data_IF_483210074618
#
_entry.id   IF_483210074618
#
_cell.length_a   1.000
_cell.length_b   1.000
_cell.length_c   1.000
_cell.angle_alpha   90.00
_cell.angle_beta   90.00
_cell.angle_gamma   90.00
#
_symmetry.space_group_name_H-M   'P 1'
#
loop_
_entity.id
_entity.type
_entity.pdbx_description
1 polymer ?
#
# COMPACT_ATOMS: atom_id res chain seq x y z
N UNK A 1 -4.37 -47.35 39.36
CA UNK A 1 -4.64 -45.82 39.21
C UNK A 1 -3.70 -45.68 37.78
N UNK A 2 -4.57 -45.68 36.70
CA UNK A 2 -3.49 -45.68 35.68
C UNK A 2 -3.45 -43.55 35.41
N UNK A 3 -2.18 -43.03 35.65
CA UNK A 3 -2.02 -41.38 35.60
C UNK A 3 -2.86 -41.27 33.60
N UNK A 4 -2.68 -39.86 33.69
CA UNK A 4 -4.22 -39.49 32.80
C UNK A 4 -3.17 -38.84 32.11
N UNK A 5 -2.45 -39.22 31.54
CA UNK A 5 -1.40 -38.35 30.63
C UNK A 5 -1.78 -37.92 29.28
N UNK A 6 -3.24 -37.86 28.78
CA UNK A 6 -3.78 -37.58 27.49
C UNK A 6 -4.06 -36.06 27.55
N UNK A 7 -3.82 -35.50 28.81
CA UNK A 7 -4.17 -33.73 28.71
C UNK A 7 -3.08 -32.58 27.69
N UNK A 8 -1.95 -33.49 28.07
CA UNK A 8 -0.55 -32.40 27.72
C UNK A 8 -1.03 -32.35 26.63
N UNK A 9 -1.05 -33.81 25.53
CA UNK A 9 -0.56 -33.83 23.95
C UNK A 9 -1.88 -32.94 23.21
N UNK A 10 -2.80 -32.75 23.73
CA UNK A 10 -3.86 -31.65 23.20
C UNK A 10 -3.88 -30.59 23.34
N UNK A 11 -3.16 -29.84 24.26
CA UNK A 11 -2.71 -28.17 24.32
C UNK A 11 -1.89 -27.99 23.04
N UNK A 12 -1.20 -29.32 23.42
CA UNK A 12 0.32 -29.02 22.40
C UNK A 12 -0.36 -28.88 21.07
N UNK A 13 -1.16 -29.72 20.60
CA UNK A 13 -1.97 -29.45 19.42
C UNK A 13 -2.55 -28.51 18.86
N UNK A 14 -3.25 -28.01 19.89
CA UNK A 14 -4.20 -26.90 20.10
C UNK A 14 -3.41 -25.35 19.62
N UNK A 15 -1.88 -25.53 20.47
CA UNK A 15 -1.39 -24.20 20.23
C UNK A 15 -0.96 -24.55 19.21
N UNK A 16 -0.18 -25.20 18.72
CA UNK A 16 0.21 -25.68 17.02
C UNK A 16 -0.45 -24.93 16.22
N UNK A 17 -1.80 -26.08 16.22
CA UNK A 17 -3.20 -25.55 15.15
C UNK A 17 -2.71 -23.82 14.99
N UNK A 18 -3.21 -23.19 16.20
CA UNK A 18 -3.04 -21.53 16.98
C UNK A 18 -2.18 -20.69 15.92
N UNK A 19 -0.94 -21.26 16.39
CA UNK A 19 0.25 -20.66 15.85
C UNK A 19 0.10 -20.89 14.43
N UNK A 20 0.13 -21.75 13.55
CA UNK A 20 0.03 -22.19 12.33
C UNK A 20 -0.98 -21.46 11.63
N UNK A 21 -2.56 -20.87 12.56
CA UNK A 21 -3.37 -20.01 11.71
C UNK A 21 -2.82 -18.56 12.11
N UNK A 22 -2.32 -18.05 12.77
CA UNK A 22 -1.57 -16.77 12.84
C UNK A 22 -0.83 -16.96 12.12
N UNK A 23 0.29 -17.63 11.96
CA UNK A 23 1.66 -17.75 10.38
C UNK A 23 1.19 -17.63 9.36
N UNK A 24 -0.24 -18.13 8.79
CA UNK A 24 -0.92 -18.22 7.53
C UNK A 24 -2.07 -17.03 7.93
N UNK A 25 -2.63 -16.80 8.61
CA UNK A 25 -3.43 -15.34 8.41
C UNK A 25 -2.54 -14.84 8.36
N UNK A 26 -1.98 -14.27 9.09
CA UNK A 26 -0.76 -12.98 8.96
C UNK A 26 0.07 -12.86 7.29
N UNK A 27 -0.09 -13.93 7.25
CA UNK A 27 0.89 -14.15 5.44
C UNK A 27 0.00 -13.76 4.41
N UNK A 28 -1.44 -14.26 4.57
CA UNK A 28 -2.21 -13.79 3.54
C UNK A 28 -3.04 -12.97 3.22
N UNK A 29 -3.17 -12.11 4.68
CA UNK A 29 -3.91 -10.91 4.96
C UNK A 29 -3.02 -9.97 4.74
N UNK A 30 -1.63 -9.67 4.88
CA UNK A 30 -0.45 -8.66 4.37
C UNK A 30 -0.48 -8.87 3.01
N UNK A 31 -0.48 -9.99 2.14
CA UNK A 31 -0.70 -9.73 0.44
C UNK A 31 -1.99 -9.26 -0.17
N UNK A 32 -3.50 -9.17 1.11
CA UNK A 32 -4.45 -8.81 0.01
C UNK A 32 -4.41 -7.16 0.87
N UNK A 33 -3.88 -6.63 2.02
CA UNK A 33 -3.59 -5.24 2.25
C UNK A 33 -2.92 -4.54 1.39
N UNK A 34 -2.24 -5.00 0.79
CA UNK A 34 -0.42 -4.88 -0.01
C UNK A 34 -1.24 -4.66 -1.28
N UNK A 35 -2.27 -5.38 -2.08
CA UNK A 35 -2.83 -5.46 -3.08
C UNK A 35 -3.85 -4.43 -3.13
N UNK A 36 -4.62 -4.13 -2.05
CA UNK A 36 -5.76 -3.09 -1.98
C UNK A 36 -4.70 -1.68 -2.36
N UNK A 37 -3.87 -1.34 -1.17
CA UNK A 37 -2.93 -0.26 -0.81
C UNK A 37 -2.69 -0.01 -2.54
N UNK A 38 -2.01 -0.81 -3.15
CA UNK A 38 -1.56 -0.40 -4.74
C UNK A 38 -2.39 -0.19 -5.41
N UNK A 39 -4.15 -0.74 -5.20
CA UNK A 39 -4.77 -0.25 -6.53
C UNK A 39 -5.38 1.36 -5.84
N UNK A 40 -5.44 1.53 -4.77
CA UNK A 40 -6.08 3.33 -4.17
C UNK A 40 -4.75 3.83 -4.59
N UNK A 41 -3.79 3.85 -4.33
CA UNK A 41 -2.54 4.25 -5.15
C UNK A 41 -2.40 4.37 -6.55
N UNK A 42 -2.88 3.90 -7.49
CA UNK A 42 -2.59 3.49 -8.64
C UNK A 42 -4.22 4.71 -9.14
N UNK A 43 -5.23 4.46 -8.70
CA UNK A 43 -6.45 5.28 -8.78
C UNK A 43 -6.06 6.48 -8.35
N UNK A 44 -5.62 6.97 -7.31
CA UNK A 44 -5.43 8.23 -6.60
C UNK A 44 -4.06 8.85 -7.54
N UNK A 45 -3.46 8.27 -8.31
CA UNK A 45 -2.32 8.97 -9.41
C UNK A 45 -3.30 9.07 -10.82
N UNK A 46 -4.20 8.22 -11.08
CA UNK A 46 -4.84 9.03 -12.40
C UNK A 46 -5.76 9.77 -12.04
N UNK A 47 -6.50 10.08 -10.55
CA UNK A 47 -7.18 10.93 -10.67
C UNK A 47 -6.18 12.55 -10.71
N UNK A 48 -5.31 12.38 -9.74
CA UNK A 48 -4.29 13.56 -9.96
C UNK A 48 -3.78 13.81 -10.95
N UNK A 49 -3.93 12.91 -11.81
CA UNK A 49 -3.14 13.23 -13.43
C UNK A 49 -4.38 13.85 -14.48
N UNK A 50 -5.61 13.56 -14.40
CA UNK A 50 -6.73 14.11 -14.93
C UNK A 50 -7.25 15.44 -13.85
N UNK A 51 -6.82 15.84 -12.93
CA UNK A 51 -6.57 16.91 -12.55
C UNK A 51 -6.08 17.86 -13.34
N UNK A 52 -4.68 17.91 -12.79
CA UNK A 52 -3.82 18.31 -13.82
C UNK A 52 -3.98 18.45 -15.21
N UNK A 53 -4.38 17.56 -16.06
CA UNK A 53 -4.96 17.39 -17.49
C UNK A 53 -6.05 18.65 -17.75
N UNK A 54 -7.26 18.73 -16.76
CA UNK A 54 -8.27 19.71 -16.52
C UNK A 54 -7.60 20.78 -16.12
N UNK A 55 -6.89 21.35 -15.13
CA UNK A 55 -6.20 22.65 -14.81
C UNK A 55 -5.71 23.34 -16.02
N UNK A 56 -4.73 22.67 -17.08
CA UNK A 56 -4.23 22.88 -18.07
C UNK A 56 -4.77 23.21 -19.12
N UNK A 57 -6.57 23.14 -19.60
CA UNK A 57 -6.74 23.04 -20.37
C UNK A 57 -6.90 25.19 -20.74
N UNK A 58 -7.05 25.24 -22.04
CA UNK A 58 -6.98 26.46 -22.32
C UNK A 58 -8.43 27.16 -22.12
N UNK A 59 -9.95 26.70 -21.44
CA UNK A 59 -10.72 27.57 -21.00
C UNK A 59 -10.92 27.62 -19.39
N UNK A 60 -9.61 26.84 -19.05
CA UNK A 60 -9.33 27.00 -17.37
C UNK A 60 -7.97 28.18 -17.14
N UNK A 61 -7.09 27.69 -17.88
CA UNK A 61 -5.91 28.27 -17.70
C UNK A 61 -5.85 29.78 -17.95
N UNK A 62 -6.35 30.49 -18.69
CA UNK A 62 -6.64 32.06 -18.09
C UNK A 62 -7.52 32.58 -17.26
N UNK A 63 -8.49 31.67 -16.34
CA UNK A 63 -9.31 32.17 -15.62
C UNK A 63 -8.55 31.78 -14.32
N UNK A 64 -7.42 31.01 -14.42
CA UNK A 64 -6.49 31.19 -13.28
C UNK A 64 -5.32 32.34 -13.23
N UNK A 65 -4.94 32.23 -13.98
CA UNK A 65 -3.98 33.39 -14.50
C UNK A 65 -4.81 35.22 -14.71
N UNK A 66 -5.77 35.01 -14.04
CA UNK A 66 -6.50 36.50 -13.54
C UNK A 66 -6.07 37.10 -12.58
N UNK A 67 -5.74 36.45 -11.61
CA UNK A 67 -5.24 37.28 -10.15
C UNK A 67 -4.03 36.08 -9.89
N UNK A 68 -3.17 37.47 -9.43
CA UNK A 68 -1.58 36.87 -8.41
C UNK A 68 -2.24 35.88 -7.64
N UNK A 69 -2.60 35.88 -6.63
CA UNK A 69 -3.54 35.15 -5.62
C UNK A 69 -3.74 33.85 -5.91
N UNK A 70 -4.86 33.99 -7.22
CA UNK A 70 -4.96 32.15 -7.78
C UNK A 70 -4.09 31.60 -8.37
N UNK A 71 -3.08 32.26 -9.36
CA UNK A 71 -1.96 31.56 -9.93
C UNK A 71 -0.89 31.55 -8.70
N UNK A 72 -0.53 32.08 -7.53
CA UNK A 72 0.12 31.41 -6.48
C UNK A 72 -0.56 30.17 -5.78
N UNK A 73 -1.68 29.91 -6.27
CA UNK A 73 -2.72 29.18 -4.97
C UNK A 73 -2.35 28.10 -5.74
N UNK A 74 -2.28 28.22 -7.34
CA UNK A 74 -2.86 27.28 -8.81
C UNK A 74 -0.79 26.42 -8.73
N UNK A 75 0.19 27.34 -8.52
CA UNK A 75 1.31 26.79 -8.88
C UNK A 75 1.61 25.95 -6.94
N UNK A 76 1.04 26.69 -5.56
CA UNK A 76 0.85 25.78 -4.27
C UNK A 76 0.42 23.99 -4.66
N UNK A 77 -0.90 24.10 -5.20
CA UNK A 77 -1.20 22.90 -5.86
C UNK A 77 -0.85 21.63 -6.78
N UNK A 78 -0.11 22.33 -7.90
CA UNK A 78 0.37 21.55 -8.86
C UNK A 78 1.58 21.19 -7.41
N UNK A 79 2.14 22.02 -7.19
CA UNK A 79 3.18 21.07 -6.39
C UNK A 79 2.93 20.10 -5.20
N UNK A 80 1.96 20.41 -4.87
CA UNK A 80 1.21 19.17 -3.87
C UNK A 80 0.88 18.39 -4.49
N UNK A 81 0.42 18.35 -5.70
CA UNK A 81 -0.15 17.19 -6.28
C UNK A 81 1.12 16.93 -6.76
N UNK A 82 2.30 17.05 -7.41
CA UNK A 82 3.24 16.33 -7.57
C UNK A 82 4.40 15.81 -6.58
N UNK A 83 4.30 16.27 -5.65
CA UNK A 83 4.76 15.20 -4.10
C UNK A 83 4.02 14.26 -3.67
N UNK A 84 2.65 14.52 -3.74
CA UNK A 84 1.73 13.11 -3.82
C UNK A 84 1.85 11.91 -4.65
N UNK A 85 2.24 12.43 -5.63
CA UNK A 85 2.51 11.39 -7.02
C UNK A 85 3.87 10.80 -7.09
N UNK A 86 5.10 11.44 -6.59
CA UNK A 86 6.08 10.80 -5.92
C UNK A 86 6.12 10.15 -4.98
N UNK A 87 5.61 10.66 -3.98
CA UNK A 87 5.46 9.71 -3.05
C UNK A 87 4.61 8.65 -3.06
N UNK A 88 3.62 8.57 -3.68
CA UNK A 88 2.65 7.15 -4.27
C UNK A 88 3.78 6.19 -4.94
N UNK A 89 4.76 7.11 -5.97
CA UNK A 89 5.78 5.61 -6.78
C UNK A 89 6.96 5.36 -5.69
N UNK A 90 7.03 6.21 -4.62
CA UNK A 90 7.91 5.78 -3.78
C UNK A 90 7.47 4.39 -2.57
N UNK A 91 6.04 4.36 -2.70
CA UNK A 91 5.35 3.50 -1.68
C UNK A 91 5.03 2.43 -2.80
N UNK A 92 5.09 2.16 -3.67
CA UNK A 92 4.76 1.35 -4.89
C UNK A 92 6.13 0.46 -5.23
N UNK A 93 7.16 1.48 -5.45
CA UNK A 93 8.80 0.85 -4.90
C UNK A 93 9.32 -0.06 -4.04
N UNK A 94 8.95 0.40 -2.63
CA UNK A 94 9.35 -0.69 -1.45
C UNK A 94 8.04 -1.76 -1.60
N UNK A 95 6.82 -1.30 -2.19
CA UNK A 95 6.37 -3.04 -2.08
C UNK A 95 6.51 -4.17 -3.16
N UNK A 96 7.62 -3.01 -4.24
CA UNK A 96 8.02 -4.13 -4.94
C UNK A 96 9.56 -4.70 -4.32
N UNK A 97 10.11 -4.11 -3.77
CA UNK A 97 11.40 -4.23 -3.58
C UNK A 97 11.47 -5.24 -2.48
N UNK A 98 10.05 -5.31 -1.03
CA UNK A 98 10.05 -6.27 -0.02
C UNK A 98 9.51 -7.23 -0.73
N UNK A 99 8.84 -7.62 -1.89
CA UNK A 99 8.50 -8.91 -1.99
C UNK A 99 9.15 -9.45 -2.53
N UNK A 100 10.54 -8.99 -3.59
CA UNK A 100 11.72 -9.54 -3.77
C UNK A 100 12.32 -10.06 -2.86
N UNK A 101 12.88 -9.39 -2.05
CA UNK A 101 13.49 -9.72 -0.75
C UNK A 101 12.60 -11.17 0.29
N UNK A 102 11.54 -11.12 -0.11
CA UNK A 102 10.64 -12.42 0.45
C UNK A 102 11.00 -13.19 -0.15
N UNK A 103 10.54 -13.15 -1.41
CA UNK A 103 10.87 -14.27 -2.33
C UNK A 103 12.51 -15.16 -2.29
N UNK A 104 13.03 -14.37 -2.22
CA UNK A 104 14.50 -14.52 -2.05
C UNK A 104 14.79 -15.48 -0.83
N UNK A 105 14.55 -14.89 0.31
CA UNK A 105 14.45 -15.71 1.47
C UNK A 105 14.05 -17.21 2.08
N UNK A 106 12.99 -16.96 1.21
CA UNK A 106 11.90 -18.18 0.59
C UNK A 106 12.69 -19.56 -0.03
N UNK A 107 13.34 -18.85 -0.96
CA UNK A 107 14.38 -19.62 -1.65
C UNK A 107 15.31 -20.07 -1.13
N UNK A 108 16.03 -19.70 -0.25
CA UNK A 108 17.34 -20.02 0.30
C UNK A 108 16.96 -21.06 1.85
N UNK A 109 16.20 -20.68 1.88
CA UNK A 109 15.49 -21.64 3.13
C UNK A 109 14.77 -23.32 2.74
N UNK A 110 14.06 -23.46 1.45
CA UNK A 110 14.44 -25.04 0.67
C UNK A 110 15.76 -25.31 0.41
#
# INVERSE_FOLDING_TARGET
MQQNNKSNYTKHKLALILTITAITTGCATNNRHKKIALKIIKNNNAILKEIKKERSRDSIKPLIKKSPKLANAEKRLMMAINAVIESNETVKTEFKTRHIKEVLNEHRKR
#
